data_IF_267015997439
#
_entry.id   IF_267015997439
#
_cell.length_a   1.000
_cell.length_b   1.000
_cell.length_c   1.000
_cell.angle_alpha   90.00
_cell.angle_beta   90.00
_cell.angle_gamma   90.00
#
_symmetry.space_group_name_H-M   'P 1'
#
loop_
_entity.id
_entity.type
_entity.pdbx_description
1 polymer ?
#
# COMPACT_ATOMS: atom_id res chain seq x y z
N UNK A 1 -19.21 0.55 8.78
CA UNK A 1 -18.98 1.77 8.03
C UNK A 1 -17.24 2.45 7.76
N UNK A 2 -16.76 1.31 7.23
CA UNK A 2 -15.07 1.96 7.43
C UNK A 2 -14.27 1.26 6.29
N UNK A 3 -15.14 1.25 4.79
CA UNK A 3 -14.29 0.68 3.47
C UNK A 3 -13.95 2.55 2.85
N UNK A 4 -15.16 2.97 2.75
CA UNK A 4 -15.13 4.44 2.50
C UNK A 4 -14.08 5.86 2.50
N UNK A 5 -13.94 5.48 4.04
CA UNK A 5 -12.68 6.45 4.70
C UNK A 5 -11.64 5.90 4.14
N UNK A 6 -11.04 5.24 4.30
CA UNK A 6 -9.57 4.63 4.16
C UNK A 6 -9.65 4.62 2.33
N UNK A 7 -10.19 4.07 1.32
CA UNK A 7 -10.24 4.79 0.49
C UNK A 7 -10.35 5.86 -0.34
N UNK A 8 -10.95 6.95 0.74
CA UNK A 8 -10.40 8.25 0.12
C UNK A 8 -9.36 8.59 0.18
N UNK A 9 -8.68 8.39 1.79
CA UNK A 9 -7.09 8.85 2.10
C UNK A 9 -6.44 8.20 1.43
N UNK A 10 -6.47 7.29 0.76
CA UNK A 10 -5.79 6.23 -0.02
C UNK A 10 -5.50 7.23 -1.41
N UNK A 11 -6.76 7.39 -2.11
CA UNK A 11 -6.73 8.29 -3.20
C UNK A 11 -6.43 9.92 -3.16
N UNK A 12 -6.51 10.26 -2.26
CA UNK A 12 -5.82 11.67 -1.68
C UNK A 12 -4.00 11.41 -1.43
N UNK A 13 -3.82 10.49 -1.06
CA UNK A 13 -2.36 10.23 -0.92
C UNK A 13 -1.72 9.72 -1.92
N UNK A 14 -2.54 8.96 -3.09
CA UNK A 14 -1.56 8.46 -4.02
C UNK A 14 -1.62 9.94 -5.20
N UNK A 15 -2.87 10.78 -5.25
CA UNK A 15 -3.01 12.47 -5.88
C UNK A 15 -0.92 13.11 -5.59
N UNK A 16 -1.16 13.09 -4.03
CA UNK A 16 -0.27 13.91 -3.46
C UNK A 16 1.32 13.22 -4.07
N UNK A 17 1.44 11.81 -3.84
CA UNK A 17 2.62 10.75 -4.63
C UNK A 17 2.54 11.25 -6.05
N UNK A 18 1.58 11.31 -7.01
CA UNK A 18 1.69 11.67 -8.19
C UNK A 18 2.02 13.27 -8.50
N UNK A 19 1.64 14.45 -8.23
CA UNK A 19 2.52 15.42 -8.24
C UNK A 19 3.84 15.83 -7.51
N UNK A 20 3.94 15.29 -6.78
CA UNK A 20 5.27 14.82 -6.14
C UNK A 20 6.57 14.77 -7.18
N UNK A 21 6.00 13.21 -7.68
CA UNK A 21 6.75 12.18 -8.35
C UNK A 21 7.05 13.21 -10.09
N UNK A 22 5.96 13.85 -9.92
CA UNK A 22 6.10 14.75 -11.61
C UNK A 22 7.30 16.08 -11.49
N UNK A 23 6.81 16.91 -9.88
CA UNK A 23 7.71 17.49 -9.55
C UNK A 23 8.90 17.23 -9.56
N UNK A 24 9.37 15.97 -8.99
CA UNK A 24 10.85 15.02 -9.11
C UNK A 24 11.35 14.86 -10.56
N UNK A 25 10.54 15.02 -11.42
CA UNK A 25 10.75 14.30 -12.52
C UNK A 25 11.05 12.61 -12.17
N UNK A 26 10.47 11.83 -11.43
CA UNK A 26 10.55 10.14 -11.46
C UNK A 26 9.19 9.40 -12.55
N UNK A 27 9.76 8.34 -12.51
CA UNK A 27 8.94 7.75 -13.30
C UNK A 27 8.51 6.53 -12.27
N UNK A 28 7.48 6.62 -11.47
CA UNK A 28 7.03 5.95 -10.06
C UNK A 28 6.12 4.68 -10.57
N UNK A 29 5.64 4.73 -12.24
CA UNK A 29 5.75 3.50 -13.01
C UNK A 29 6.06 1.83 -12.71
N UNK A 30 7.85 2.16 -12.51
CA UNK A 30 8.73 1.61 -12.63
C UNK A 30 9.10 1.00 -11.02
N UNK A 31 8.44 -0.18 -10.64
CA UNK A 31 8.68 -0.34 -9.30
C UNK A 31 10.39 -0.38 -8.63
N UNK A 32 11.21 -0.54 -9.57
CA UNK A 32 13.12 -0.59 -9.24
C UNK A 32 13.33 1.21 -8.84
N UNK A 33 12.51 2.00 -9.53
CA UNK A 33 12.71 3.46 -9.12
C UNK A 33 12.17 3.67 -7.73
N UNK A 34 10.95 3.27 -7.48
CA UNK A 34 10.49 3.28 -6.17
C UNK A 34 11.33 2.72 -4.87
N UNK A 35 11.99 1.69 -4.98
CA UNK A 35 12.72 1.02 -4.40
C UNK A 35 13.84 1.86 -4.08
N UNK A 36 14.78 2.12 -5.59
CA UNK A 36 15.86 2.77 -5.48
C UNK A 36 15.73 4.95 -4.17
N UNK A 37 14.27 4.95 -4.39
CA UNK A 37 14.09 6.42 -3.77
C UNK A 37 13.69 5.90 -2.40
N UNK A 38 13.12 5.12 -2.54
CA UNK A 38 12.91 4.64 -0.54
C UNK A 38 14.03 3.92 0.11
N UNK A 39 15.34 3.70 -0.51
CA UNK A 39 16.37 3.34 -0.32
C UNK A 39 17.48 4.80 -0.22
N UNK A 40 16.54 6.12 -0.10
CA UNK A 40 17.44 7.24 0.00
C UNK A 40 18.21 7.51 -1.58
N UNK A 41 18.29 6.68 -2.21
CA UNK A 41 18.91 6.73 -3.82
C UNK A 41 18.23 8.02 -4.67
N UNK A 42 18.39 9.37 -4.59
CA UNK A 42 17.85 10.22 -5.17
C UNK A 42 18.48 10.13 -6.62
N UNK A 43 19.24 9.92 -7.12
CA UNK A 43 19.66 9.91 -8.65
C UNK A 43 18.83 9.67 -9.14
N UNK A 44 17.54 8.66 -9.21
CA UNK A 44 16.18 8.94 -10.25
C UNK A 44 15.68 10.01 -10.51
N UNK A 45 16.00 11.36 -9.88
CA UNK A 45 15.18 12.66 -10.03
C UNK A 45 15.87 13.22 -10.50
N UNK A 46 15.00 13.24 -11.94
CA UNK A 46 15.81 13.89 -13.22
C UNK A 46 16.00 15.74 -12.74
N UNK A 47 14.78 15.62 -11.40
CA UNK A 47 14.89 17.43 -11.30
C UNK A 47 15.89 17.45 -9.64
N UNK A 48 17.32 17.81 -9.98
CA UNK A 48 18.32 17.96 -8.93
C UNK A 48 17.94 18.59 -7.53
N UNK A 49 18.91 18.38 -7.03
CA UNK A 49 17.91 18.92 -4.95
C UNK A 49 17.16 19.34 -4.61
N UNK A 50 15.83 18.84 -4.86
CA UNK A 50 14.83 19.07 -4.55
C UNK A 50 14.08 18.53 -3.39
N UNK A 51 13.75 19.70 -2.10
CA UNK A 51 13.61 19.20 -0.93
C UNK A 51 12.28 18.54 -1.30
N UNK A 52 11.30 18.24 -2.00
CA UNK A 52 10.17 17.60 -2.12
C UNK A 52 10.09 16.57 -2.33
N UNK A 53 11.95 15.63 -2.79
CA UNK A 53 12.16 14.55 -2.83
C UNK A 53 11.88 13.54 -1.61
N UNK A 54 12.41 14.14 -0.84
CA UNK A 54 12.13 13.65 0.63
C UNK A 54 11.20 13.64 1.20
N UNK A 55 10.40 14.45 1.26
CA UNK A 55 8.82 13.88 1.07
C UNK A 55 8.17 12.96 0.10
N UNK A 56 8.58 12.67 -1.09
CA UNK A 56 8.11 11.83 -1.77
C UNK A 56 8.66 10.85 -1.17
N UNK A 57 9.70 10.42 -0.88
CA UNK A 57 10.65 9.33 0.18
C UNK A 57 9.68 9.07 1.24
N UNK A 58 8.99 10.07 1.99
CA UNK A 58 7.84 9.28 3.15
C UNK A 58 6.79 9.38 2.47
N UNK A 59 6.02 9.92 1.38
CA UNK A 59 4.85 9.56 1.98
C UNK A 59 5.17 8.29 0.26
N UNK A 60 6.33 7.90 -0.07
CA UNK A 60 5.78 6.56 -0.69
C UNK A 60 5.97 5.36 0.42
N UNK A 61 7.04 5.41 1.60
CA UNK A 61 7.16 4.43 2.46
C UNK A 61 5.49 4.82 3.62
N UNK A 62 5.36 5.44 3.65
CA UNK A 62 3.65 5.79 4.20
C UNK A 62 2.67 4.60 3.25
N UNK A 63 2.32 5.10 1.84
CA UNK A 63 1.63 3.58 1.33
C UNK A 63 2.24 2.51 1.89
N UNK A 64 2.99 2.08 1.15
CA UNK A 64 3.38 0.90 1.58
C UNK A 64 3.67 -0.01 2.98
N UNK A 65 3.13 1.06 3.71
CA UNK A 65 3.31 0.55 5.03
C UNK A 65 1.89 0.50 5.30
N UNK A 66 1.14 1.06 4.90
CA UNK A 66 -0.42 1.29 4.92
C UNK A 66 -0.80 -0.15 4.26
N UNK A 67 -0.26 -0.03 2.92
CA UNK A 67 -0.54 -1.20 2.27
C UNK A 67 -0.29 -2.53 2.72
N UNK A 68 1.06 -2.66 3.25
CA UNK A 68 1.21 -3.89 4.07
C UNK A 68 0.52 -4.53 5.06
N UNK A 69 -0.07 -3.46 6.07
CA UNK A 69 -1.00 -3.52 7.22
C UNK A 69 -2.54 -4.01 6.85
N UNK A 70 -2.71 -3.09 5.75
CA UNK A 70 -4.03 -3.41 4.98
C UNK A 70 -4.15 -4.97 4.86
N UNK A 71 -2.91 -5.74 4.14
CA UNK A 71 -3.20 -7.16 3.55
C UNK A 71 -2.68 -7.91 5.17
N UNK A 72 -2.29 -7.41 5.87
CA UNK A 72 -2.36 -8.27 7.12
C UNK A 72 -3.74 -8.38 8.00
N UNK A 73 -4.21 -7.40 8.25
CA UNK A 73 -5.26 -7.20 8.94
C UNK A 73 -6.82 -7.62 8.23
N UNK A 74 -6.81 -7.53 6.84
CA UNK A 74 -7.86 -8.00 6.09
C UNK A 74 -7.65 -9.02 5.76
N UNK A 75 -6.58 -9.60 4.68
CA UNK A 75 -6.32 -10.82 4.62
C UNK A 75 -6.51 -11.97 6.16
N UNK A 76 -5.83 -11.63 7.07
CA UNK A 76 -6.34 -12.31 8.32
C UNK A 76 -7.45 -12.47 8.91
N UNK A 77 -8.57 -11.25 8.30
CA UNK A 77 -10.24 -11.18 8.56
C UNK A 77 -10.80 -12.00 7.80
N UNK A 78 -10.59 -11.98 6.47
CA UNK A 78 -10.81 -13.31 5.43
C UNK A 78 -10.57 -14.58 5.59
N UNK A 79 -9.61 -15.00 5.62
CA UNK A 79 -8.93 -16.41 5.90
C UNK A 79 -9.74 -16.81 7.08
N UNK A 80 -9.99 -15.96 8.10
CA UNK A 80 -10.40 -16.54 9.18
C UNK A 80 -11.72 -16.68 9.02
N UNK A 81 -12.71 -16.20 8.17
CA UNK A 81 -13.97 -16.20 7.57
C UNK A 81 -14.10 -17.45 6.58
N UNK A 82 -13.21 -17.70 6.04
CA UNK A 82 -13.13 -18.83 5.21
C UNK A 82 -12.84 -19.70 6.08
N UNK A 83 -12.18 -19.95 6.43
CA UNK A 83 -12.11 -20.95 8.01
C UNK A 83 -13.45 -21.31 8.11
N UNK A 84 -14.19 -20.51 9.09
CA UNK A 84 -15.24 -20.54 10.05
C UNK A 84 -16.30 -21.01 8.87
N UNK A 85 -16.93 -20.56 7.65
CA UNK A 85 -17.61 -21.21 6.82
C UNK A 85 -17.31 -22.40 6.44
N UNK A 86 -16.21 -23.36 5.98
CA UNK A 86 -15.39 -24.31 6.11
C UNK A 86 -16.14 -25.71 7.20
N UNK A 87 -15.14 -25.11 8.46
CA UNK A 87 -15.77 -25.73 9.44
C UNK A 87 -17.26 -25.80 9.61
N UNK A 88 -17.73 -24.96 9.51
CA UNK A 88 -19.75 -24.62 9.27
C UNK A 88 -20.37 -25.81 8.30
N UNK A 89 -19.75 -25.85 7.38
CA UNK A 89 -20.09 -27.22 6.66
C UNK A 89 -19.57 -28.30 6.52
N UNK A 90 -17.84 -28.12 7.10
CA UNK A 90 -17.85 -29.53 7.77
C UNK A 90 -18.96 -30.18 8.62
N UNK A 91 -19.17 -29.71 9.71
CA UNK A 91 -20.11 -29.80 10.93
C UNK A 91 -21.66 -30.27 10.27
N UNK A 92 -21.99 -29.26 9.27
CA UNK A 92 -23.52 -29.75 8.65
C UNK A 92 -23.20 -31.28 8.08
N UNK A 93 -22.04 -31.35 7.54
CA UNK A 93 -22.10 -32.77 6.89
C UNK A 93 -21.86 -34.26 7.86
N UNK A 94 -21.74 -33.81 9.11
CA UNK A 94 -21.47 -34.61 10.58
C UNK A 94 -20.17 -35.22 10.25
N UNK A 95 -19.40 -34.09 10.09
CA UNK A 95 -18.11 -34.57 10.65
C UNK A 95 -17.87 -33.57 11.83
N UNK A 96 -17.20 -34.28 13.18
CA UNK A 96 -16.62 -33.61 14.02
C UNK A 96 -15.55 -33.05 14.06
N UNK A 97 -15.07 -31.85 14.32
CA UNK A 97 -14.05 -30.86 14.45
C UNK A 97 -13.62 -30.59 15.48
#
# INVERSE_FOLDING_TARGET
MGRNHFDKELFELDERIGRLAIACGVDIAQKNTIVSLIKGNYSVCLQGDNPRRQELRGLLMLKYHIEESCIDTIGANECAQLIDDEETRLRQRGFSI
#
